data_IF_223158992221
#
_entry.id   IF_223158992221
#
_cell.length_a   1.000
_cell.length_b   1.000
_cell.length_c   1.000
_cell.angle_alpha   90.00
_cell.angle_beta   90.00
_cell.angle_gamma   90.00
#
_symmetry.space_group_name_H-M   'P 1'
#
loop_
_entity.id
_entity.type
_entity.pdbx_description
1 polymer ?
#
# COMPACT_ATOMS: atom_id res chain seq x y z
N UNK A 1 -25.37 -20.89 -33.42
CA UNK A 1 -25.31 -19.48 -32.65
C UNK A 1 -24.26 -19.80 -31.45
N UNK A 2 -23.09 -19.79 -31.30
CA UNK A 2 -22.19 -20.25 -30.78
C UNK A 2 -22.29 -18.78 -29.36
N UNK A 3 -23.37 -18.67 -28.62
CA UNK A 3 -23.62 -17.99 -27.85
C UNK A 3 -21.88 -17.24 -27.08
N UNK A 4 -21.07 -16.08 -26.85
CA UNK A 4 -20.47 -15.32 -26.35
C UNK A 4 -20.41 -15.74 -24.84
N UNK A 5 -19.75 -16.69 -24.18
CA UNK A 5 -19.82 -16.71 -22.99
C UNK A 5 -18.67 -15.59 -22.11
N UNK A 6 -19.05 -15.21 -20.97
CA UNK A 6 -18.34 -14.16 -20.75
C UNK A 6 -17.68 -14.64 -19.16
N UNK A 7 -17.13 -14.48 -19.01
CA UNK A 7 -16.46 -14.54 -17.52
C UNK A 7 -15.87 -13.34 -17.01
N UNK A 8 -16.48 -12.94 -16.19
CA UNK A 8 -16.01 -11.72 -14.96
C UNK A 8 -14.50 -12.20 -14.22
N UNK A 9 -13.87 -10.89 -14.54
CA UNK A 9 -12.79 -11.24 -13.72
C UNK A 9 -12.74 -9.78 -12.72
N UNK A 10 -12.69 -10.29 -11.25
CA UNK A 10 -13.12 -8.93 -10.57
C UNK A 10 -11.08 -9.08 -9.92
N UNK A 11 -11.27 -7.37 -9.93
CA UNK A 11 -10.10 -6.77 -8.76
C UNK A 11 -10.27 -6.37 -7.81
N UNK A 12 -9.70 -6.56 -6.53
CA UNK A 12 -9.98 -5.93 -5.25
C UNK A 12 -8.44 -5.13 -5.00
N UNK A 13 -8.66 -4.03 -4.42
CA UNK A 13 -7.82 -3.01 -3.74
C UNK A 13 -7.87 -2.77 -2.51
N UNK A 14 -7.22 -2.97 -1.24
CA UNK A 14 -7.62 -2.99 -0.35
C UNK A 14 -6.03 -2.07 0.67
N UNK A 15 -6.79 -0.69 1.10
CA UNK A 15 -6.01 -0.07 2.02
C UNK A 15 -6.01 0.01 3.06
N UNK A 16 -4.93 -0.03 3.80
CA UNK A 16 -4.21 -0.09 5.34
C UNK A 16 -3.76 0.71 5.75
N UNK A 17 -4.04 1.34 6.70
CA UNK A 17 -3.97 2.42 7.66
C UNK A 17 -2.83 1.69 9.07
N UNK A 18 -1.84 1.70 8.73
CA UNK A 18 -0.78 1.38 9.73
C UNK A 18 -0.92 2.33 11.17
N UNK A 19 -0.41 1.77 12.61
CA UNK A 19 -0.76 1.97 13.43
C UNK A 19 0.64 2.65 14.03
N UNK A 20 1.63 3.32 13.14
CA UNK A 20 2.52 3.87 13.37
C UNK A 20 2.54 5.25 13.85
N UNK A 21 3.23 5.66 14.76
CA UNK A 21 3.42 7.19 14.98
C UNK A 21 4.08 7.99 14.16
N UNK A 22 4.71 8.07 13.35
CA UNK A 22 4.66 8.95 12.04
C UNK A 22 4.14 8.31 10.79
N UNK A 23 4.64 9.05 9.97
CA UNK A 23 4.31 8.87 8.25
C UNK A 23 5.19 8.09 7.43
N UNK A 24 4.44 7.24 6.76
CA UNK A 24 5.53 6.12 6.00
C UNK A 24 6.71 7.12 5.41
N UNK A 25 6.95 8.20 4.98
CA UNK A 25 8.12 8.13 4.24
C UNK A 25 8.62 9.85 5.02
N UNK A 26 8.43 10.31 6.17
CA UNK A 26 8.87 11.35 6.90
C UNK A 26 8.44 11.41 8.23
N UNK A 27 9.25 11.82 9.09
CA UNK A 27 9.06 11.83 10.50
C UNK A 27 7.98 12.42 11.25
N UNK A 28 7.19 13.47 10.30
CA UNK A 28 5.95 13.88 10.38
C UNK A 28 5.32 12.87 11.56
N UNK A 29 4.11 13.26 12.63
CA UNK A 29 3.22 12.43 13.31
C UNK A 29 2.16 12.44 12.54
N UNK A 30 1.32 11.32 13.02
CA UNK A 30 0.37 10.98 12.44
C UNK A 30 -0.87 11.21 13.64
N UNK A 31 -1.45 11.72 13.61
CA UNK A 31 -2.92 12.44 14.56
C UNK A 31 -4.37 12.18 13.53
N UNK A 32 -5.60 12.17 14.45
CA UNK A 32 -6.46 12.18 13.53
C UNK A 32 -7.14 13.36 14.76
N UNK A 33 -8.24 14.46 13.35
CA UNK A 33 -8.94 15.42 13.66
C UNK A 33 -7.95 16.80 14.12
N UNK A 34 -6.36 16.60 13.81
CA UNK A 34 -5.82 18.41 14.37
C UNK A 34 -6.43 18.99 12.93
N UNK A 35 -5.90 20.29 12.99
CA UNK A 35 -6.08 21.47 12.05
C UNK A 35 -5.13 20.80 11.46
N UNK A 36 -5.71 21.32 9.23
CA UNK A 36 -4.91 21.02 8.59
C UNK A 36 -3.84 21.55 8.62
N UNK A 37 -2.56 20.99 7.67
CA UNK A 37 -1.51 21.21 7.76
C UNK A 37 -0.78 21.84 8.71
N UNK A 38 -0.81 21.29 9.95
CA UNK A 38 -0.18 21.17 11.15
C UNK A 38 0.94 19.97 11.14
N UNK A 39 0.73 18.91 10.33
CA UNK A 39 1.99 17.81 10.05
C UNK A 39 2.01 18.23 8.89
N UNK A 40 3.09 18.94 8.62
CA UNK A 40 3.81 18.58 7.62
C UNK A 40 5.11 18.93 7.51
N UNK A 41 5.86 18.44 6.62
CA UNK A 41 8.00 19.27 6.44
C UNK A 41 8.04 19.56 5.06
N UNK A 42 9.18 19.69 5.16
CA UNK A 42 9.99 19.67 3.67
C UNK A 42 9.71 18.57 2.75
N UNK A 43 9.47 17.80 3.31
CA UNK A 43 9.30 16.05 2.42
C UNK A 43 8.37 15.87 2.43
N UNK A 44 7.05 16.06 3.09
CA UNK A 44 5.70 15.68 2.60
C UNK A 44 5.25 16.92 1.30
N UNK A 45 5.99 18.12 1.40
CA UNK A 45 5.75 19.64 0.83
C UNK A 45 6.58 19.42 -0.60
N UNK A 46 7.57 18.33 -1.01
CA UNK A 46 8.27 18.31 -2.19
C UNK A 46 9.12 19.36 -1.96
N UNK A 47 9.33 19.77 -1.14
CA UNK A 47 10.67 20.84 -1.47
C UNK A 47 11.80 20.92 -2.05
N UNK A 48 12.40 21.34 -3.09
CA UNK A 48 13.69 20.78 -3.93
C UNK A 48 14.46 20.22 -2.62
N UNK A 49 15.27 18.90 -2.86
CA UNK A 49 16.07 18.33 -2.48
C UNK A 49 15.92 17.64 -1.07
N UNK A 50 14.77 17.82 -0.95
CA UNK A 50 14.42 16.87 0.36
C UNK A 50 14.06 15.47 -0.44
N UNK A 51 14.06 14.33 0.43
CA UNK A 51 13.82 13.22 0.19
C UNK A 51 13.05 12.33 0.79
N UNK A 52 12.29 11.03 0.43
CA UNK A 52 11.48 10.64 1.12
C UNK A 52 12.23 9.97 2.32
N UNK A 53 12.14 9.42 3.54
CA UNK A 53 12.61 8.53 4.31
C UNK A 53 11.80 7.25 4.95
N UNK A 54 11.88 6.14 4.54
CA UNK A 54 11.27 5.01 5.00
C UNK A 54 10.93 4.62 6.31
N UNK A 55 10.21 4.84 6.81
CA UNK A 55 9.60 4.13 8.16
C UNK A 55 10.01 2.78 8.10
N UNK A 56 10.53 2.60 9.03
CA UNK A 56 11.35 1.03 9.49
C UNK A 56 9.48 0.49 10.39
N UNK A 57 9.11 0.95 11.23
CA UNK A 57 7.77 0.17 11.75
C UNK A 57 6.91 0.03 10.93
N UNK A 58 6.56 0.73 9.89
CA UNK A 58 5.58 0.32 8.73
C UNK A 58 6.22 -0.55 8.21
N UNK A 59 7.44 -1.10 7.55
CA UNK A 59 8.00 -1.81 6.83
C UNK A 59 7.66 -3.15 7.76
N UNK A 60 8.17 -2.79 8.76
CA UNK A 60 7.76 -4.40 10.00
C UNK A 60 6.32 -4.79 9.96
N UNK A 61 5.70 -3.78 9.77
CA UNK A 61 4.05 -3.77 10.13
C UNK A 61 3.67 -4.55 9.18
N UNK A 62 4.09 -4.14 8.04
CA UNK A 62 3.74 -4.94 6.52
C UNK A 62 3.99 -6.32 6.15
N UNK A 63 5.09 -6.31 6.42
CA UNK A 63 6.01 -7.53 6.79
C UNK A 63 4.80 -8.81 7.53
N UNK A 64 4.70 -8.29 9.10
CA UNK A 64 3.69 -8.99 9.90
C UNK A 64 2.28 -9.12 8.93
N UNK A 65 1.50 -7.88 8.52
CA UNK A 65 0.40 -8.57 7.85
C UNK A 65 0.65 -9.72 6.49
N UNK A 66 1.60 -9.19 6.02
CA UNK A 66 1.76 -10.69 4.71
C UNK A 66 1.98 -12.07 5.12
N UNK A 67 2.71 -11.70 6.26
CA UNK A 67 3.38 -13.26 6.85
C UNK A 67 1.98 -14.02 7.55
N UNK A 68 1.30 -12.98 8.66
CA UNK A 68 -0.25 -13.16 8.53
C UNK A 68 -1.02 -13.88 7.12
N UNK A 69 -1.04 -13.47 6.12
CA UNK A 69 -1.75 -13.84 4.96
C UNK A 69 -0.99 -15.17 4.26
N UNK A 70 -0.15 -15.40 4.82
CA UNK A 70 0.59 -16.75 4.27
C UNK A 70 1.70 -15.73 3.59
N UNK A 71 2.00 -14.81 3.17
CA UNK A 71 2.21 -14.47 1.58
C UNK A 71 3.91 -14.67 1.54
N UNK A 72 5.18 -14.52 0.82
CA UNK A 72 6.19 -14.61 1.07
C UNK A 72 6.84 -13.47 0.90
N UNK A 73 7.97 -13.15 1.63
CA UNK A 73 8.67 -11.65 1.97
C UNK A 73 9.61 -11.86 1.09
N UNK A 74 10.07 -11.57 0.04
CA UNK A 74 11.26 -11.15 -0.68
C UNK A 74 12.50 -10.56 -0.11
N UNK A 75 13.95 -11.19 -0.10
CA UNK A 75 14.75 -10.50 0.49
C UNK A 75 15.08 -8.91 0.02
N UNK A 76 14.69 -8.82 -1.24
CA UNK A 76 14.36 -7.40 -1.72
C UNK A 76 13.58 -6.59 -2.13
N UNK A 77 13.78 -5.30 -1.68
CA UNK A 77 12.12 -4.43 -2.27
C UNK A 77 12.51 -3.54 -2.76
N UNK A 78 11.60 -2.87 -3.70
CA UNK A 78 11.43 -1.05 -4.11
C UNK A 78 10.54 -0.69 -4.07
N UNK A 79 11.27 0.48 -3.72
CA UNK A 79 9.64 1.82 -3.69
C UNK A 79 10.13 2.44 -5.05
N UNK A 80 8.76 2.50 -5.66
CA UNK A 80 8.43 3.23 -7.01
C UNK A 80 7.85 4.46 -7.06
N UNK A 81 8.20 5.48 -8.21
CA UNK A 81 7.04 6.83 -8.65
C UNK A 81 6.38 7.10 -9.39
N UNK A 82 5.01 6.42 -8.64
CA UNK A 82 4.18 6.76 -9.82
C UNK A 82 3.19 8.11 -9.90
N UNK A 83 3.55 9.06 -11.10
CA UNK A 83 3.31 10.40 -10.92
C UNK A 83 2.41 10.65 -11.59
N UNK A 84 1.51 11.63 -11.23
CA UNK A 84 0.29 12.19 -11.57
C UNK A 84 0.00 13.29 -11.03
N UNK A 85 -0.83 14.00 -11.34
CA UNK A 85 -1.16 15.43 -10.89
C UNK A 85 -2.11 15.92 -10.31
N UNK A 86 -2.54 16.42 -9.51
CA UNK A 86 -4.23 16.54 -9.06
C UNK A 86 -3.41 18.15 -8.00
N UNK A 87 -4.63 18.94 -8.54
CA UNK A 87 -4.67 20.38 -7.50
C UNK A 87 -3.82 20.34 -5.84
N UNK A 88 -4.23 19.16 -5.36
CA UNK A 88 -4.00 18.68 -3.78
C UNK A 88 -2.85 17.76 -3.54
N UNK A 89 -2.30 17.61 -4.49
CA UNK A 89 -1.25 17.13 -4.54
C UNK A 89 0.53 17.74 -4.67
N UNK A 90 0.87 18.55 -3.53
CA UNK A 90 1.66 19.12 -3.66
C UNK A 90 3.44 18.80 -4.78
N UNK A 91 3.29 17.42 -4.35
CA UNK A 91 4.71 16.30 -4.55
C UNK A 91 4.45 15.81 -6.10
N UNK A 92 3.24 15.67 -6.46
CA UNK A 92 3.33 15.43 -8.04
C UNK A 92 3.40 13.70 -8.21
N UNK A 93 3.83 13.18 -7.22
CA UNK A 93 4.02 11.81 -7.17
C UNK A 93 3.34 10.87 -5.84
N UNK A 94 3.05 9.83 -6.00
CA UNK A 94 2.70 8.53 -5.03
C UNK A 94 3.87 7.56 -4.65
N UNK A 95 4.19 7.68 -3.86
CA UNK A 95 5.44 6.51 -3.60
C UNK A 95 4.36 5.25 -3.77
N UNK A 96 4.89 4.43 -4.10
CA UNK A 96 4.05 2.85 -4.92
C UNK A 96 5.37 1.91 -4.59
N UNK A 97 4.78 0.52 -5.01
CA UNK A 97 5.63 -0.53 -5.90
C UNK A 97 4.63 -1.32 -6.37
N UNK A 98 5.36 -2.03 -6.90
CA UNK A 98 4.95 -2.95 -8.69
C UNK A 98 5.61 -3.93 -8.70
N UNK A 99 6.69 -4.48 -9.06
CA UNK A 99 7.54 -5.30 -9.25
C UNK A 99 8.15 -5.89 -8.27
N UNK A 100 8.95 -5.04 -7.03
CA UNK A 100 9.43 -5.53 -6.42
C UNK A 100 8.69 -4.99 -5.10
N UNK A 101 7.47 -5.53 -4.21
CA UNK A 101 6.59 -5.55 -3.19
C UNK A 101 7.44 -5.92 -1.96
N UNK A 102 7.18 -5.70 -0.52
CA UNK A 102 7.20 -6.24 0.61
C UNK A 102 6.87 -7.44 0.65
N UNK A 103 5.95 -7.64 0.06
CA UNK A 103 5.31 -9.19 0.08
C UNK A 103 4.51 -9.39 -1.32
N UNK A 104 4.72 -11.15 -1.68
CA UNK A 104 4.15 -11.86 -2.74
C UNK A 104 3.54 -12.73 -2.33
N UNK A 105 2.23 -12.96 -3.13
CA UNK A 105 1.35 -14.07 -2.95
C UNK A 105 0.54 -14.71 -1.52
N UNK A 106 -0.02 -15.05 -1.22
CA UNK A 106 -0.29 -15.62 0.03
C UNK A 106 -1.86 -15.89 -0.85
N UNK A 107 -2.80 -15.95 0.38
CA UNK A 107 -4.64 -16.12 0.10
C UNK A 107 -5.48 -16.06 1.45
N UNK A 108 -6.37 -15.33 0.93
CA UNK A 108 -7.57 -15.13 1.77
C UNK A 108 -8.99 -16.32 1.63
N UNK A 109 -9.02 -17.08 2.55
CA UNK A 109 -9.80 -18.24 2.72
C UNK A 109 -11.19 -17.42 2.85
N UNK A 110 -11.98 -17.08 2.26
CA UNK A 110 -13.62 -16.89 2.38
C UNK A 110 -14.30 -17.59 2.54
N UNK A 111 -15.04 -17.91 3.68
CA UNK A 111 -16.19 -19.01 4.22
C UNK A 111 -17.25 -18.08 3.38
N UNK A 112 -17.94 -18.95 2.53
CA UNK A 112 -19.71 -18.65 2.63
C UNK A 112 -20.46 -19.58 2.55
N UNK A 113 -21.99 -19.68 2.47
CA UNK A 113 -23.06 -20.65 2.91
C UNK A 113 -22.79 -21.97 1.90
N UNK A 114 -22.44 -21.54 0.96
CA UNK A 114 -21.74 -22.85 -0.50
C UNK A 114 -20.87 -23.67 0.22
N UNK A 115 -19.96 -23.22 0.93
CA UNK A 115 -18.23 -23.67 1.31
C UNK A 115 -17.24 -22.84 1.19
N UNK A 116 -17.12 -22.27 0.58
CA UNK A 116 -16.10 -21.34 0.83
C UNK A 116 -14.87 -21.21 -0.68
N UNK A 117 -14.06 -20.39 -0.65
CA UNK A 117 -13.05 -19.76 -1.86
C UNK A 117 -11.62 -19.48 -1.22
N UNK A 118 -10.67 -19.46 -1.94
CA UNK A 118 -9.48 -18.60 -2.01
C UNK A 118 -9.50 -17.88 -3.07
N UNK A 119 -8.93 -16.52 -2.19
CA UNK A 119 -9.00 -15.38 -2.71
C UNK A 119 -7.69 -15.29 -2.48
N UNK A 120 -6.75 -14.90 -4.38
CA UNK A 120 -5.09 -14.77 -3.68
C UNK A 120 -4.80 -13.33 -3.70
N UNK A 121 -3.75 -13.13 -2.84
CA UNK A 121 -3.36 -11.61 -2.86
C UNK A 121 -2.16 -11.96 -4.13
N UNK A 122 -2.44 -10.82 -4.69
CA UNK A 122 -0.76 -10.40 -6.09
C UNK A 122 0.10 -9.74 -5.09
N UNK A 123 -0.04 -9.12 -4.25
CA UNK A 123 1.42 -8.32 -3.50
C UNK A 123 0.43 -7.09 -2.36
N UNK A 124 1.49 -7.00 -1.03
CA UNK A 124 1.36 -6.08 -0.22
C UNK A 124 2.57 -5.53 0.38
#
# INVERSE_FOLDING_TARGET
MTGARWEPVIGLEIHVQLATRTKMFCGCELSFGDPPNTHTCPICLAHPGALPVTNLEAVRLGILAGLALGCDVPAASEFHRKNYFYPDLSKAYQISQYDEPICVGGHVHVLTPDGGFDLSLIHI
#
